data_IF_856502829796
#
_entry.id   IF_856502829796
#
_cell.length_a   1.000
_cell.length_b   1.000
_cell.length_c   1.000
_cell.angle_alpha   90.00
_cell.angle_beta   90.00
_cell.angle_gamma   90.00
#
_symmetry.space_group_name_H-M   'P 1'
#
loop_
_entity.id
_entity.type
_entity.pdbx_description
1 polymer ?
#
# COMPACT_ATOMS: atom_id res chain seq x y z
N UNK A 1 -11.09 -17.12 17.70
CA UNK A 1 -10.16 -16.45 16.29
C UNK A 1 -9.46 -15.52 17.44
N UNK A 2 -7.75 -15.37 17.20
CA UNK A 2 -7.22 -14.58 17.37
C UNK A 2 -7.06 -13.57 17.27
N UNK A 3 -7.54 -12.22 18.50
CA UNK A 3 -7.68 -10.87 17.84
C UNK A 3 -6.29 -10.44 17.45
N UNK A 4 -6.11 -9.57 16.41
CA UNK A 4 -4.83 -9.06 15.94
C UNK A 4 -4.53 -8.15 17.19
N UNK A 5 -3.20 -7.82 17.27
CA UNK A 5 -2.50 -7.00 18.18
C UNK A 5 -3.26 -5.35 17.72
N UNK A 6 -3.74 -5.19 18.46
CA UNK A 6 -4.25 -3.20 18.28
C UNK A 6 -2.73 -2.44 17.81
N UNK A 7 -1.50 -2.54 18.15
CA UNK A 7 -0.31 -1.51 18.24
C UNK A 7 0.35 -2.32 16.97
N UNK A 8 -0.05 -3.35 16.33
CA UNK A 8 0.81 -3.70 15.24
C UNK A 8 -0.29 -2.71 13.56
N UNK A 9 0.83 -1.83 12.92
CA UNK A 9 -0.21 -1.53 11.48
C UNK A 9 -0.03 -2.79 10.77
N UNK A 10 -1.36 -3.08 10.76
CA UNK A 10 -1.84 -4.37 9.60
C UNK A 10 -2.80 -3.85 8.56
N UNK A 11 -1.98 -4.53 7.31
CA UNK A 11 -2.32 -4.03 6.28
C UNK A 11 -2.68 -4.63 4.95
N UNK A 12 -3.49 -5.62 4.31
CA UNK A 12 -3.35 -6.20 3.18
C UNK A 12 -4.21 -4.85 2.17
N UNK A 13 -3.43 -5.29 0.62
CA UNK A 13 -4.14 -4.21 -0.36
C UNK A 13 -3.88 -5.17 -1.84
N UNK A 14 -5.48 -5.75 -1.82
CA UNK A 14 -6.07 -6.27 -2.72
C UNK A 14 -6.23 -5.91 -4.63
N UNK A 15 -4.89 -5.48 -5.46
CA UNK A 15 -4.61 -5.44 -6.31
C UNK A 15 -6.04 -5.78 -7.16
N UNK A 16 -6.58 -4.74 -8.09
CA UNK A 16 -7.12 -5.12 -9.05
C UNK A 16 -6.85 -5.82 -10.34
N UNK A 17 -7.74 -7.06 -10.53
CA UNK A 17 -7.02 -8.47 -11.15
C UNK A 17 -7.57 -8.23 -12.55
N UNK A 18 -9.12 -7.64 -13.18
CA UNK A 18 -9.93 -7.61 -13.87
C UNK A 18 -10.18 -6.08 -14.22
N UNK A 19 -10.98 -5.73 -15.02
CA UNK A 19 -10.99 -3.95 -15.51
C UNK A 19 -12.37 -3.94 -14.53
N UNK A 20 -12.20 -3.01 -14.40
CA UNK A 20 -13.68 -2.42 -13.17
C UNK A 20 -13.78 -3.36 -11.76
N UNK A 21 -12.83 -4.15 -11.15
CA UNK A 21 -13.12 -4.67 -10.05
C UNK A 21 -12.23 -3.34 -9.13
N UNK A 22 -13.10 -3.42 -8.06
CA UNK A 22 -12.76 -2.87 -6.87
C UNK A 22 -11.07 -3.06 -6.70
N UNK A 23 -10.32 -2.31 -5.95
CA UNK A 23 -8.98 -2.92 -5.30
C UNK A 23 -9.83 -2.32 -3.64
N UNK A 24 -9.23 -3.60 -3.04
CA UNK A 24 -9.77 -3.74 -1.24
C UNK A 24 -8.67 -3.66 -0.95
N UNK A 25 -8.87 -2.49 0.10
CA UNK A 25 -7.85 -2.45 1.07
C UNK A 25 -8.48 -2.85 2.52
N UNK A 26 -7.79 -4.14 3.40
CA UNK A 26 -8.36 -4.60 4.76
C UNK A 26 -7.19 -4.12 5.89
N UNK A 27 -7.72 -3.57 6.38
CA UNK A 27 -6.94 -3.36 7.35
C UNK A 27 -7.04 -3.15 9.43
N UNK A 28 -6.20 -2.89 10.06
CA UNK A 28 -6.69 -2.41 11.36
C UNK A 28 -6.44 -0.96 11.17
N UNK A 29 -6.95 -0.31 12.59
CA UNK A 29 -7.15 1.22 12.94
C UNK A 29 -5.53 1.90 12.57
N UNK A 30 -4.50 1.47 13.35
CA UNK A 30 -2.83 1.47 12.43
C UNK A 30 -2.73 1.59 11.85
N UNK A 31 -3.00 0.27 11.05
CA UNK A 31 -2.51 0.26 9.60
C UNK A 31 -3.06 1.38 8.65
N UNK A 32 -4.31 1.68 8.52
CA UNK A 32 -5.39 3.14 8.24
C UNK A 32 -4.47 4.24 8.23
N UNK A 33 -4.39 4.28 9.57
CA UNK A 33 -3.45 5.85 10.27
C UNK A 33 -1.94 5.67 9.48
N UNK A 34 -1.09 5.00 9.20
CA UNK A 34 0.06 4.54 8.74
C UNK A 34 -0.18 4.56 7.58
N UNK A 35 -0.97 4.26 6.56
CA UNK A 35 -1.31 4.72 5.21
C UNK A 35 -1.64 5.64 4.73
N UNK A 36 -2.60 6.17 5.63
CA UNK A 36 -3.18 7.89 5.19
C UNK A 36 -1.87 8.63 5.58
N UNK A 37 -0.62 8.25 6.65
CA UNK A 37 0.38 9.51 6.77
C UNK A 37 1.34 9.06 5.56
N UNK A 38 1.61 8.06 5.26
CA UNK A 38 2.38 7.95 3.68
C UNK A 38 1.47 8.48 2.58
N UNK A 39 0.34 8.84 2.37
CA UNK A 39 -0.57 9.05 1.46
C UNK A 39 0.09 10.76 1.50
N UNK A 40 -0.61 11.34 2.53
CA UNK A 40 -0.10 12.80 2.77
C UNK A 40 1.28 13.17 2.80
N UNK A 41 2.17 12.34 3.01
CA UNK A 41 3.70 12.65 2.97
C UNK A 41 4.17 12.55 1.28
N UNK A 42 3.58 11.52 0.45
CA UNK A 42 3.72 11.58 -0.77
C UNK A 42 3.07 12.65 -1.39
N UNK A 43 1.95 13.11 -0.86
CA UNK A 43 1.45 14.80 -1.52
C UNK A 43 2.04 15.89 -1.00
N UNK A 44 2.49 16.28 -0.15
CA UNK A 44 2.88 17.23 0.13
C UNK A 44 4.13 17.56 0.22
N UNK A 45 5.12 16.24 0.01
CA UNK A 45 6.49 16.38 0.14
C UNK A 45 6.99 15.81 -1.68
N UNK A 46 6.67 16.76 -2.73
CA UNK A 46 6.58 15.82 -4.20
C UNK A 46 8.32 14.87 -4.56
N UNK A 47 8.87 15.32 -3.82
CA UNK A 47 10.57 14.89 -3.98
C UNK A 47 10.63 13.86 -3.03
N UNK A 48 9.93 13.28 -2.47
CA UNK A 48 9.93 12.38 -1.66
C UNK A 48 8.46 11.57 -1.84
N UNK A 49 8.80 9.87 -1.92
CA UNK A 49 7.70 8.92 -1.70
C UNK A 49 7.61 8.72 -0.01
N UNK A 50 5.75 8.67 0.19
CA UNK A 50 5.12 8.18 1.13
C UNK A 50 6.03 7.04 1.52
N UNK A 51 6.30 6.31 2.76
CA UNK A 51 6.61 4.88 2.57
C UNK A 51 5.83 4.63 4.48
N UNK A 52 5.50 3.37 4.25
CA UNK A 52 4.92 3.29 5.32
C UNK A 52 5.24 1.70 5.74
N UNK A 53 5.46 1.42 6.68
CA UNK A 53 6.36 -0.32 7.63
C UNK A 53 4.80 -0.67 8.12
N UNK A 54 4.48 -2.19 7.72
CA UNK A 54 3.36 -2.81 8.12
C UNK A 54 3.54 -4.18 8.21
N UNK A 55 2.39 -4.66 8.69
CA UNK A 55 2.02 -6.63 8.72
C UNK A 55 1.26 -6.91 8.20
N UNK A 56 1.42 -7.54 7.24
CA UNK A 56 0.23 -8.31 6.45
C UNK A 56 -0.53 -9.70 6.95
N UNK A 57 -1.20 -10.21 6.57
CA UNK A 57 -2.03 -11.11 7.06
C UNK A 57 -1.36 -12.56 7.76
N UNK A 58 -0.14 -12.90 7.31
CA UNK A 58 0.86 -13.88 7.79
C UNK A 58 1.16 -13.32 8.79
N UNK A 59 1.62 -11.75 9.21
CA UNK A 59 2.29 -11.20 10.12
C UNK A 59 3.76 -10.69 9.98
N UNK A 60 4.27 -11.19 8.98
CA UNK A 60 5.37 -10.75 8.10
C UNK A 60 5.14 -8.83 7.63
N UNK A 61 6.44 -8.60 7.86
CA UNK A 61 6.67 -7.04 8.24
C UNK A 61 7.07 -6.61 6.12
N UNK A 62 6.28 -5.54 5.24
CA UNK A 62 6.51 -5.14 4.45
C UNK A 62 6.54 -3.24 4.54
N UNK A 63 7.04 -3.41 3.16
CA UNK A 63 6.70 -1.41 2.90
C UNK A 63 6.00 -1.45 1.79
N UNK A 64 4.73 -0.22 2.52
CA UNK A 64 3.89 0.27 1.52
C UNK A 64 4.64 1.42 1.04
N UNK A 65 5.01 1.92 -0.24
CA UNK A 65 5.57 2.79 -1.22
C UNK A 65 4.56 3.50 -2.01
N UNK A 66 4.42 4.65 -1.37
CA UNK A 66 3.58 5.58 -2.41
C UNK A 66 4.17 6.75 -2.89
N UNK A 67 3.70 6.89 -4.14
CA UNK A 67 4.30 7.44 -5.21
C UNK A 67 3.12 8.14 -5.54
N UNK A 68 3.63 9.59 -5.75
CA UNK A 68 2.42 10.76 -6.92
C UNK A 68 3.37 10.68 -8.27
N UNK A 69 2.70 10.46 -9.19
CA UNK A 69 2.86 10.31 -10.40
C UNK A 69 1.70 10.97 -11.61
N UNK A 70 2.34 11.60 -12.61
CA UNK A 70 2.13 12.69 -13.18
C UNK A 70 1.84 12.25 -14.87
N UNK A 71 1.87 10.87 -14.89
CA UNK A 71 1.78 10.61 -16.54
C UNK A 71 1.41 9.24 -16.45
N UNK A 72 0.57 8.49 -17.61
CA UNK A 72 -0.14 7.02 -17.79
C UNK A 72 1.08 6.38 -17.79
N UNK A 73 2.72 6.44 -18.12
CA UNK A 73 3.91 5.35 -18.36
C UNK A 73 4.52 6.19 -17.18
N UNK A 74 4.23 6.96 -16.24
CA UNK A 74 5.34 6.10 -14.86
C UNK A 74 4.04 5.28 -14.04
N UNK A 75 2.48 5.12 -14.41
CA UNK A 75 1.76 4.00 -14.09
C UNK A 75 2.20 2.63 -14.32
N UNK A 76 3.00 2.76 -15.29
CA UNK A 76 3.18 1.25 -16.29
C UNK A 76 4.79 0.93 -16.73
N UNK A 77 5.30 -0.39 -16.20
CA UNK A 77 4.02 -1.29 -15.69
C UNK A 77 4.13 -1.40 -14.00
N UNK A 78 2.97 -2.13 -14.07
CA UNK A 78 2.88 -2.19 -12.13
C UNK A 78 3.67 -3.22 -12.26
N UNK A 79 4.30 -3.54 -10.80
CA UNK A 79 5.74 -4.32 -10.43
C UNK A 79 5.63 -5.58 -10.93
N UNK A 80 4.27 -6.52 -10.55
CA UNK A 80 4.37 -8.13 -11.37
C UNK A 80 4.17 -7.85 -12.80
N UNK A 81 4.34 -7.22 -13.53
CA UNK A 81 4.58 -7.35 -14.92
C UNK A 81 5.98 -7.19 -15.41
N UNK A 82 6.80 -7.37 -14.12
CA UNK A 82 8.56 -7.15 -14.48
C UNK A 82 8.79 -8.32 -13.80
N UNK A 83 8.07 -9.43 -13.60
CA UNK A 83 8.54 -10.94 -13.39
C UNK A 83 8.52 -11.23 -13.83
N UNK A 84 7.86 -11.21 -15.66
CA UNK A 84 7.82 -11.94 -16.43
C UNK A 84 8.66 -11.79 -18.04
N UNK A 85 9.74 -10.99 -17.69
CA UNK A 85 10.84 -10.89 -18.65
C UNK A 85 12.30 -12.03 -18.03
#
# INVERSE_FOLDING_TARGET
MSELAKEYPFIHIYAQQKPRQPVIIKANTEGLCVLLNAIVAAIAYQENNGTAEVFDGDAEVYEVVVKVVNTHDELSPVPYQISKS
#
